data_IF_963566755031
#
_entry.id   IF_963566755031
#
_cell.length_a   1.000
_cell.length_b   1.000
_cell.length_c   1.000
_cell.angle_alpha   90.00
_cell.angle_beta   90.00
_cell.angle_gamma   90.00
#
_symmetry.space_group_name_H-M   'P 1'
#
loop_
_entity.id
_entity.type
_entity.pdbx_description
1 polymer ?
#
# COMPACT_ATOMS: atom_id res chain seq x y z
N UNK A 1 3.63 -10.05 -4.77
CA UNK A 1 3.33 -9.61 -3.21
C UNK A 1 3.19 -9.41 -2.44
N UNK A 2 4.13 -8.17 -1.63
CA UNK A 2 4.77 -8.25 -0.01
C UNK A 2 3.69 -8.50 0.87
N UNK A 3 3.96 -9.64 2.15
CA UNK A 3 3.09 -9.29 2.86
C UNK A 3 3.51 -8.73 4.12
N UNK A 4 2.60 -8.10 5.12
CA UNK A 4 3.10 -7.59 6.50
C UNK A 4 2.48 -6.81 7.03
N UNK A 5 2.58 -6.46 8.36
CA UNK A 5 1.45 -5.65 8.94
C UNK A 5 1.64 -4.47 8.26
N UNK A 6 0.27 -3.78 8.67
CA UNK A 6 -0.84 -2.99 7.73
C UNK A 6 0.23 -1.78 8.96
N UNK A 7 0.03 -0.43 8.04
CA UNK A 7 0.30 0.70 8.53
C UNK A 7 0.00 1.57 8.69
N UNK A 8 -1.78 1.23 8.27
CA UNK A 8 -2.86 2.43 8.29
C UNK A 8 -3.23 1.41 9.75
N UNK A 9 -3.57 0.24 9.88
CA UNK A 9 -4.29 0.18 11.11
C UNK A 9 -3.32 -1.42 11.59
N UNK A 10 -2.66 -1.38 12.69
CA UNK A 10 -2.67 -2.34 13.55
C UNK A 10 -2.92 -3.83 13.96
N UNK A 11 -4.63 -3.65 14.03
CA UNK A 11 -4.85 -4.34 13.80
C UNK A 11 -4.91 -5.46 12.92
N UNK A 12 -4.83 -5.49 11.62
CA UNK A 12 -4.45 -5.94 10.45
C UNK A 12 -3.11 -6.42 9.51
N UNK A 13 -2.99 -7.58 9.24
CA UNK A 13 -1.80 -7.67 7.97
C UNK A 13 -2.47 -6.96 6.53
N UNK A 14 -1.85 -6.77 5.79
CA UNK A 14 -1.82 -6.29 4.51
C UNK A 14 -0.90 -7.05 3.27
N UNK A 15 -1.29 -7.56 2.09
CA UNK A 15 -0.63 -7.82 0.92
C UNK A 15 -0.51 -6.43 -0.20
N UNK A 16 0.37 -5.90 -0.59
CA UNK A 16 0.31 -5.32 -1.43
C UNK A 16 0.34 -5.73 -2.79
N UNK A 17 -0.59 -5.15 -3.72
CA UNK A 17 -0.73 -5.72 -5.21
C UNK A 17 -0.81 -4.80 -6.06
N UNK A 18 -0.06 -4.92 -7.32
CA UNK A 18 0.12 -3.66 -8.31
C UNK A 18 0.04 -4.11 -9.96
N UNK A 19 -0.43 -3.16 -10.63
CA UNK A 19 -0.80 -3.22 -11.97
C UNK A 19 0.50 -3.18 -12.60
N UNK A 20 0.74 -3.50 -13.91
CA UNK A 20 1.78 -3.17 -14.96
C UNK A 20 2.27 -1.78 -14.69
N UNK A 21 1.81 -0.90 -15.09
CA UNK A 21 1.66 0.51 -14.85
C UNK A 21 2.30 0.70 -13.73
N UNK A 22 2.21 0.35 -12.95
CA UNK A 22 2.79 0.17 -11.07
C UNK A 22 4.48 -0.76 -11.07
N UNK A 23 4.97 -0.96 -12.44
CA UNK A 23 5.92 -2.28 -11.79
C UNK A 23 7.62 -1.57 -11.47
N UNK A 24 7.35 -0.30 -11.24
CA UNK A 24 8.47 0.36 -10.64
C UNK A 24 8.18 1.08 -9.04
N UNK A 25 7.01 0.49 -8.86
CA UNK A 25 7.10 0.28 -6.93
C UNK A 25 8.39 0.08 -6.28
N UNK A 26 8.59 -1.25 -6.50
CA UNK A 26 10.15 -2.15 -5.96
C UNK A 26 11.27 -0.98 -6.08
N UNK A 27 11.57 -0.38 -7.12
CA UNK A 27 12.33 0.61 -7.04
C UNK A 27 12.22 2.33 -6.86
N UNK A 28 11.27 2.36 -6.00
CA UNK A 28 10.07 3.45 -5.78
C UNK A 28 11.32 4.88 -5.41
N UNK A 29 12.76 4.21 -4.70
CA UNK A 29 13.77 5.28 -4.16
C UNK A 29 14.75 5.14 -4.79
N UNK A 30 14.69 4.71 -6.44
CA UNK A 30 15.91 5.22 -7.76
C UNK A 30 14.84 5.71 -8.91
N UNK A 31 13.17 5.81 -8.26
CA UNK A 31 12.56 6.22 -9.77
C UNK A 31 11.56 7.53 -8.70
N UNK A 32 11.95 8.59 -9.34
CA UNK A 32 11.05 9.95 -8.72
C UNK A 32 9.06 9.80 -8.27
N UNK A 33 8.52 9.05 -9.96
CA UNK A 33 7.36 8.95 -9.83
C UNK A 33 6.89 7.89 -10.65
N UNK A 34 5.83 7.35 -10.18
CA UNK A 34 4.92 6.53 -11.19
C UNK A 34 4.35 7.05 -12.15
N UNK A 35 3.56 6.54 -13.51
CA UNK A 35 3.39 7.21 -14.68
C UNK A 35 1.54 6.96 -13.75
N UNK A 36 1.13 8.16 -14.89
CA UNK A 36 -0.52 7.87 -14.84
C UNK A 36 -0.86 6.59 -15.43
N UNK A 37 -2.02 5.40 -14.51
CA UNK A 37 -2.89 4.34 -14.86
C UNK A 37 -2.12 3.48 -14.11
N UNK A 38 -1.26 3.91 -13.12
CA UNK A 38 -0.58 3.15 -11.66
C UNK A 38 -1.53 2.72 -10.76
N UNK A 39 -1.80 1.65 -10.53
CA UNK A 39 -2.43 0.74 -9.76
C UNK A 39 -1.72 0.07 -8.57
N UNK A 40 -2.04 1.02 -7.19
CA UNK A 40 -1.59 -0.13 -6.03
C UNK A 40 -3.03 -0.52 -5.61
N UNK A 41 -2.43 -1.58 -4.95
CA UNK A 41 -3.93 -1.92 -3.70
C UNK A 41 -3.56 -2.66 -2.78
N UNK A 42 -3.70 -2.42 -1.89
CA UNK A 42 -3.01 -2.90 -0.31
C UNK A 42 -4.69 -4.04 0.03
N UNK A 43 -4.35 -5.07 0.12
CA UNK A 43 -5.50 -5.99 0.50
C UNK A 43 -5.43 -6.15 2.29
N UNK A 44 -6.04 -6.29 3.04
CA UNK A 44 -6.43 -5.94 4.56
C UNK A 44 -6.81 -7.21 4.80
N UNK A 45 -6.41 -8.34 5.73
CA UNK A 45 -6.75 -9.42 6.34
C UNK A 45 -6.46 -9.35 7.76
N UNK A 46 -7.03 -10.43 8.88
CA UNK A 46 -6.66 -10.55 9.94
C UNK A 46 -4.90 -11.39 10.07
N UNK A 47 -5.03 -10.25 11.33
CA UNK A 47 -3.59 -12.06 11.67
C UNK A 47 -3.67 -13.33 11.19
N UNK A 48 -3.25 -14.17 10.28
CA UNK A 48 -3.57 -15.87 10.54
C UNK A 48 -4.33 -15.79 9.35
N UNK A 49 -5.18 -15.26 8.93
CA UNK A 49 -6.82 -14.85 8.08
C UNK A 49 -6.10 -14.91 6.69
N UNK A 50 -6.30 -15.53 5.46
CA UNK A 50 -6.48 -15.27 4.33
C UNK A 50 -7.75 -14.29 4.22
N UNK A 51 -8.80 -14.43 4.67
CA UNK A 51 -10.08 -14.08 5.13
C UNK A 51 -9.46 -12.26 4.27
N UNK A 52 -10.33 -11.51 3.36
CA UNK A 52 -10.30 -10.31 3.06
C UNK A 52 -11.07 -9.45 4.15
N UNK A 53 -10.74 -8.11 4.67
CA UNK A 53 -11.35 -7.48 5.28
C UNK A 53 -12.02 -6.06 4.25
N UNK A 54 -11.00 -5.90 3.82
CA UNK A 54 -11.18 -4.61 2.92
C UNK A 54 -9.77 -4.42 2.22
N UNK A 55 -10.17 -3.57 1.28
CA UNK A 55 -8.79 -2.96 0.01
C UNK A 55 -8.86 -1.20 0.61
N UNK A 56 -7.47 -0.69 0.36
CA UNK A 56 -7.20 0.61 0.13
C UNK A 56 -6.47 0.35 -1.25
N UNK A 57 -7.21 1.03 -1.73
CA UNK A 57 -6.54 1.88 -3.60
C UNK A 57 -6.05 2.82 -4.09
N UNK A 58 -5.46 2.92 -4.55
CA UNK A 58 -4.31 4.44 -5.37
C UNK A 58 -4.32 4.34 -6.51
N UNK A 59 -4.93 4.59 -6.94
CA UNK A 59 -5.03 4.84 -8.51
C UNK A 59 -3.92 6.49 -9.24
N UNK A 60 -3.52 6.22 -9.66
CA UNK A 60 -2.41 7.66 -10.40
C UNK A 60 -2.93 8.11 -11.88
N UNK A 61 -3.71 9.08 -11.17
CA UNK A 61 -4.18 10.11 -12.32
C UNK A 61 -3.73 11.15 -12.98
N UNK A 62 -4.06 11.70 -14.37
CA UNK A 62 -3.97 12.53 -14.61
C UNK A 62 -3.75 13.80 -13.70
N UNK A 63 -3.25 14.84 -13.86
CA UNK A 63 -3.01 15.71 -12.90
C UNK A 63 -4.51 16.73 -12.86
N UNK A 64 -4.76 16.94 -13.44
CA UNK A 64 -6.38 17.51 -14.10
C UNK A 64 -7.25 16.84 -13.78
N UNK A 65 -7.11 15.64 -13.51
CA UNK A 65 -8.56 14.81 -13.14
C UNK A 65 -8.24 14.52 -11.58
N UNK A 66 -7.08 15.00 -10.51
CA UNK A 66 -6.88 14.11 -9.31
C UNK A 66 -7.33 15.22 -8.19
N UNK A 67 -7.75 15.21 -7.31
CA UNK A 67 -8.08 16.21 -6.33
C UNK A 67 -6.48 16.43 -5.45
N UNK A 68 -5.67 15.56 -5.99
CA UNK A 68 -4.69 15.71 -4.95
C UNK A 68 -3.21 16.43 -6.02
N UNK A 69 -2.57 17.26 -5.41
CA UNK A 69 -1.25 17.55 -6.18
C UNK A 69 -0.22 16.58 -6.88
N UNK A 70 -0.12 15.42 -6.70
CA UNK A 70 0.26 14.42 -6.43
C UNK A 70 -0.29 13.34 -7.61
N UNK A 71 -1.87 13.60 -8.22
CA UNK A 71 -1.97 13.26 -9.07
C UNK A 71 -2.99 11.57 -8.52
N UNK A 72 -2.41 11.28 -6.90
CA UNK A 72 -3.20 10.25 -6.57
C UNK A 72 -4.78 10.17 -6.29
N UNK A 73 -5.53 9.44 -6.79
CA UNK A 73 -6.75 9.08 -5.94
C UNK A 73 -7.33 7.96 -5.12
N UNK A 74 -7.82 7.79 -4.26
CA UNK A 74 -8.09 6.64 -3.32
C UNK A 74 -8.96 5.98 -3.36
N UNK A 75 -9.51 4.80 -3.01
CA UNK A 75 -10.61 4.14 -2.70
C UNK A 75 -10.90 3.39 -1.76
N UNK A 76 -11.58 3.18 -0.92
CA UNK A 76 -11.89 1.89 0.64
C UNK A 76 -12.94 1.16 -0.55
N UNK A 77 -12.78 -0.17 -0.53
CA UNK A 77 -13.41 -1.16 -0.80
C UNK A 77 -13.77 -2.21 0.16
N UNK A 78 -15.16 -2.79 0.30
CA UNK A 78 -15.21 -3.59 1.09
C UNK A 78 -14.65 -5.07 0.60
N UNK A 79 -14.85 -5.96 1.60
CA UNK A 79 -14.35 -7.35 1.21
C UNK A 79 -15.10 -8.18 -0.09
N UNK A 80 -16.16 -7.59 -0.61
CA UNK A 80 -17.11 -7.74 -2.14
C UNK A 80 -16.53 -6.93 -3.07
N UNK A 81 -15.43 -6.38 -2.36
CA UNK A 81 -14.72 -4.88 -3.54
C UNK A 81 -15.91 -3.75 -4.22
N UNK A 82 -16.94 -4.11 -3.01
CA UNK A 82 -17.89 -2.77 -3.29
C UNK A 82 -17.53 -1.32 -2.83
N UNK A 83 -17.33 0.13 -3.14
CA UNK A 83 -16.84 1.02 -2.79
C UNK A 83 -17.91 1.13 -1.43
N UNK A 84 -16.88 1.22 -0.68
CA UNK A 84 -17.49 0.96 1.09
C UNK A 84 -17.40 2.83 2.00
N UNK A 85 -16.58 3.46 1.31
CA UNK A 85 -15.99 4.42 1.57
C UNK A 85 -15.57 5.40 0.56
N UNK A 86 -15.70 6.53 0.05
CA UNK A 86 -15.64 7.84 -0.66
C UNK A 86 -15.00 9.04 0.66
N UNK A 87 -15.12 9.10 1.96
CA UNK A 87 -14.44 9.32 3.18
C UNK A 87 -13.64 9.39 4.17
N UNK A 88 -12.61 8.23 3.53
CA UNK A 88 -11.38 8.84 4.31
C UNK A 88 -10.78 9.42 3.86
N UNK A 89 -11.00 9.74 2.62
CA UNK A 89 -9.80 10.59 1.59
C UNK A 89 -8.96 11.60 2.00
N UNK A 90 -9.62 12.39 2.87
CA UNK A 90 -8.75 13.79 3.72
C UNK A 90 -7.45 12.87 4.41
N UNK A 91 -7.38 12.39 5.05
CA UNK A 91 -6.61 11.50 6.07
C UNK A 91 -5.58 10.84 4.97
N UNK A 92 -5.98 10.44 4.19
CA UNK A 92 -4.95 9.14 2.83
C UNK A 92 -4.19 10.24 2.23
N UNK A 93 -4.77 11.71 1.75
CA UNK A 93 -3.70 12.55 1.10
C UNK A 93 -3.28 12.96 1.97
N UNK A 94 -3.71 13.37 3.53
CA UNK A 94 -2.79 14.34 4.15
C UNK A 94 -1.26 13.09 4.13
N UNK A 95 -1.62 12.01 4.60
CA UNK A 95 -0.30 11.01 5.16
C UNK A 95 0.27 11.05 3.62
N UNK A 96 -0.35 10.61 2.94
CA UNK A 96 0.43 10.13 1.75
C UNK A 96 1.00 11.66 1.10
N UNK A 97 0.62 12.37 1.11
CA UNK A 97 1.77 13.92 0.52
C UNK A 97 2.75 14.20 1.44
N UNK A 98 3.22 13.48 2.81
CA UNK A 98 4.58 13.49 3.60
C UNK A 98 4.97 12.29 3.37
N UNK A 99 4.87 11.20 2.30
CA UNK A 99 5.33 10.22 2.13
C UNK A 99 7.01 10.26 1.34
N UNK A 100 7.92 9.50 1.73
CA UNK A 100 9.16 9.65 0.66
C UNK A 100 9.29 10.13 -0.60
N UNK A 101 8.52 9.24 -1.49
CA UNK A 101 8.57 9.43 -3.12
C UNK A 101 7.53 9.60 -3.21
N UNK A 102 7.24 9.90 -4.21
CA UNK A 102 5.63 10.15 -4.94
C UNK A 102 4.45 9.91 -4.42
N UNK A 103 4.47 9.99 -3.09
CA UNK A 103 3.17 10.27 -1.75
C UNK A 103 3.14 8.38 -1.87
N UNK A 104 3.99 7.67 -1.60
CA UNK A 104 4.07 6.25 -1.68
C UNK A 104 5.51 6.06 -0.05
N UNK A 105 5.25 4.98 0.57
CA UNK A 105 6.22 4.69 1.64
C UNK A 105 7.07 3.58 0.75
N UNK A 106 7.07 3.26 -0.20
CA UNK A 106 7.54 2.43 -1.00
C UNK A 106 7.09 0.57 -0.36
N UNK A 107 7.85 -0.32 -0.65
CA UNK A 107 7.31 -2.01 -0.30
C UNK A 107 7.33 -2.07 1.23
N UNK A 108 7.17 -3.04 1.70
CA UNK A 108 7.13 -3.10 2.65
C UNK A 108 8.77 -4.01 2.97
N UNK A 109 9.36 -3.39 3.97
CA UNK A 109 10.88 -3.99 4.35
C UNK A 109 10.44 -5.87 4.29
N UNK A 110 11.48 -6.32 4.01
CA UNK A 110 11.38 -7.39 3.64
C UNK A 110 11.80 -8.01 5.70
N UNK A 111 10.77 -8.89 6.11
CA UNK A 111 11.17 -9.10 7.48
C UNK A 111 12.97 -9.66 7.39
N UNK A 112 13.38 -9.03 8.03
CA UNK A 112 14.48 -9.46 9.00
C UNK A 112 15.01 -10.68 9.04
N UNK A 113 15.58 -11.18 8.07
CA UNK A 113 15.74 -12.66 8.63
C UNK A 113 16.21 -12.91 10.36
N UNK A 114 16.05 -13.18 10.84
CA UNK A 114 16.36 -13.84 12.16
C UNK A 114 17.31 -14.23 11.99
N UNK A 115 18.73 -14.01 12.82
CA UNK A 115 19.79 -14.41 13.14
C UNK A 115 19.03 -16.03 13.42
N UNK A 116 19.39 -17.01 12.73
CA UNK A 116 19.02 -18.48 13.21
C UNK A 116 20.08 -18.89 14.77
N UNK A 117 19.05 -19.34 15.50
CA UNK A 117 19.39 -19.78 17.01
C UNK A 117 21.08 -19.74 17.18
N UNK A 118 21.17 -19.82 18.23
CA UNK A 118 22.27 -19.59 19.23
C UNK A 118 23.02 -21.71 19.43
N UNK A 119 23.29 -22.51 19.40
CA UNK A 119 23.48 -23.78 19.73
C UNK A 119 23.46 -23.87 21.04
N UNK A 120 22.12 -24.49 21.59
CA UNK A 120 21.89 -24.94 23.10
C UNK A 120 23.06 -25.85 23.21
N UNK A 121 23.77 -25.99 24.41
CA UNK A 121 24.92 -26.69 25.20
C UNK A 121 24.25 -28.21 25.09
N UNK A 122 25.09 -29.22 25.04
CA UNK A 122 24.86 -30.27 25.89
C UNK A 122 26.20 -30.14 26.82
#
# INVERSE_FOLDING_TARGET
AGRGPSEHDSGFERTVMRNQAAAAYEQLAARPALPVGALIVQRHHRPGSETTAFYYVMHKRAPSASPTQLGWEFLVLDEQRRVAATKPLNLCVRCHQEAPADGLFGPPALPASSPDGGPENQ
#
